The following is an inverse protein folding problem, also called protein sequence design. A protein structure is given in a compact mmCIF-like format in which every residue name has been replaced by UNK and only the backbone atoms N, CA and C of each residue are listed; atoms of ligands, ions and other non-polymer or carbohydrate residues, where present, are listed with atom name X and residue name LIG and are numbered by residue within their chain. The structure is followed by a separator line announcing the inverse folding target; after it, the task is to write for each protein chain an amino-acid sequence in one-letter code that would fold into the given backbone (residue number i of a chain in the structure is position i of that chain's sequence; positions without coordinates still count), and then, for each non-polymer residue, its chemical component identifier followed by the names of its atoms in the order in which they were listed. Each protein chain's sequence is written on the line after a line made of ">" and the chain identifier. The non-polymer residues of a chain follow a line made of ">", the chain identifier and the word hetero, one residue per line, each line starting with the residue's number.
data_IF_002516162907
#
_entry.id   IF_002516162907
#
_cell.length_a   1.000
_cell.length_b   1.000
_cell.length_c   1.000
_cell.angle_alpha   90.00
_cell.angle_beta   90.00
_cell.angle_gamma   90.00
#
_symmetry.space_group_name_H-M   'P 1'
#
loop_
_entity.id
_entity.type
_entity.pdbx_description
1 polymer ?
#
# COMPACT_ATOMS: atom_id res chain seq x y z
N UNK A 1 15.23 26.22 -5.90
CA UNK A 1 14.11 26.94 -4.34
C UNK A 1 13.45 28.07 -4.81
N UNK A 2 12.81 27.32 -4.89
CA UNK A 2 11.37 28.24 -5.52
C UNK A 2 10.46 28.81 -4.19
N UNK A 3 10.09 29.77 -4.03
CA UNK A 3 10.22 30.50 -2.87
C UNK A 3 8.55 30.15 -2.21
N UNK A 4 7.99 30.17 -1.16
CA UNK A 4 6.61 29.42 -0.82
C UNK A 4 5.82 30.13 -1.49
N UNK A 5 5.01 29.74 -1.95
CA UNK A 5 3.61 30.00 -2.40
C UNK A 5 2.60 29.48 -1.43
N UNK A 6 0.97 29.31 -1.60
CA UNK A 6 0.04 29.21 -0.98
C UNK A 6 -0.09 29.60 0.88
N UNK A 7 0.21 31.15 0.83
CA UNK A 7 -0.06 31.74 2.14
C UNK A 7 0.66 30.95 3.31
N UNK A 8 2.71 30.58 2.76
CA UNK A 8 2.69 30.05 3.87
C UNK A 8 4.61 30.61 3.77
N UNK A 9 5.25 31.03 5.16
CA UNK A 9 5.97 32.35 4.94
C UNK A 9 7.46 31.51 4.76
N UNK A 10 8.56 32.08 4.28
CA UNK A 10 9.51 31.10 4.12
C UNK A 10 10.19 30.59 5.38
N UNK A 11 10.35 31.70 6.51
CA UNK A 11 10.44 31.25 7.71
C UNK A 11 9.92 30.03 8.80
N UNK A 12 8.94 29.34 8.35
CA UNK A 12 8.21 28.70 9.51
C UNK A 12 8.42 27.36 9.13
N UNK A 13 8.34 26.67 9.68
CA UNK A 13 9.05 25.02 10.23
C UNK A 13 7.61 24.61 9.86
N UNK A 14 7.55 23.91 7.99
CA UNK A 14 6.23 23.20 7.61
C UNK A 14 5.91 21.56 8.04
N UNK A 15 5.33 21.38 9.42
CA UNK A 15 4.76 19.44 9.33
C UNK A 15 3.36 19.69 8.55
N UNK A 16 3.57 19.03 7.05
CA UNK A 16 2.24 18.45 6.22
C UNK A 16 1.57 17.51 6.47
N UNK A 17 0.77 17.09 6.49
CA UNK A 17 -0.57 16.04 6.90
C UNK A 17 -1.44 15.61 5.45
N UNK A 18 -0.86 15.60 3.83
CA UNK A 18 -1.61 15.92 2.87
C UNK A 18 -2.56 15.06 2.90
N UNK A 19 -3.20 13.98 3.84
CA UNK A 19 -3.50 12.81 3.84
C UNK A 19 -5.59 13.86 3.76
N UNK A 20 -6.61 12.32 2.78
CA UNK A 20 -7.84 13.00 3.58
C UNK A 20 -8.30 12.41 5.26
N UNK A 21 -9.25 13.63 5.22
CA UNK A 21 -9.79 14.33 6.81
C UNK A 21 -9.93 12.95 7.56
N UNK A 22 -10.85 11.89 7.14
CA UNK A 22 -11.09 10.62 7.71
C UNK A 22 -9.77 9.98 8.12
N UNK A 23 -9.09 9.95 7.69
CA UNK A 23 -7.87 9.16 7.89
C UNK A 23 -6.72 9.96 9.61
N UNK A 24 -7.61 11.28 9.76
CA UNK A 24 -7.15 11.75 11.12
C UNK A 24 -7.93 11.66 11.69
N UNK A 25 -7.96 10.29 12.65
CA UNK A 25 -8.80 10.05 13.84
C UNK A 25 -8.13 10.71 15.17
N UNK A 26 -9.19 10.92 15.91
CA UNK A 26 -8.91 11.49 17.70
C UNK A 26 -7.15 11.76 18.03
N UNK A 27 -6.63 10.38 17.84
CA UNK A 27 -5.72 9.35 18.34
C UNK A 27 -4.24 10.65 17.93
N UNK A 28 -4.41 10.84 16.53
CA UNK A 28 -3.54 11.93 16.34
C UNK A 28 -3.50 13.34 16.40
N UNK A 29 -4.61 13.66 16.95
CA UNK A 29 -4.48 14.94 17.54
C UNK A 29 -3.47 15.69 18.89
N UNK A 30 -3.16 14.64 19.43
CA UNK A 30 -2.05 14.60 20.87
C UNK A 30 -1.15 15.22 19.89
N UNK A 31 -0.34 14.32 18.49
CA UNK A 31 0.74 14.42 18.02
C UNK A 31 0.81 16.30 17.20
N UNK A 32 -0.46 16.22 16.63
CA UNK A 32 -0.55 18.07 16.39
C UNK A 32 -0.46 19.01 17.55
N UNK A 33 -0.96 18.74 18.20
CA UNK A 33 -0.82 19.56 19.42
C UNK A 33 0.43 19.41 19.62
N UNK A 34 1.26 18.44 20.19
CA UNK A 34 2.68 18.71 20.89
C UNK A 34 3.65 19.04 20.06
N UNK A 35 3.00 19.22 18.32
CA UNK A 35 4.26 19.27 17.58
C UNK A 35 4.13 21.00 17.85
N UNK A 36 3.07 21.48 17.82
CA UNK A 36 2.61 22.78 17.68
C UNK A 36 3.14 23.69 18.97
N UNK A 37 3.04 23.03 20.31
CA UNK A 37 3.17 23.15 21.65
C UNK A 37 4.88 23.18 21.67
N UNK A 38 5.65 22.24 21.32
CA UNK A 38 7.31 22.22 21.44
C UNK A 38 7.70 23.31 20.56
N UNK A 39 7.12 23.28 19.16
CA UNK A 39 8.00 24.23 18.19
C UNK A 39 6.97 25.13 17.73
N UNK A 40 7.26 26.72 18.38
CA UNK A 40 6.96 27.79 18.18
C UNK A 40 6.94 28.09 16.94
N UNK A 41 8.09 27.49 16.04
CA UNK A 41 8.30 28.09 14.59
C UNK A 41 7.22 27.03 13.85
N UNK A 42 6.76 26.15 14.68
CA UNK A 42 6.17 25.17 13.59
C UNK A 42 4.58 25.57 13.08
N UNK A 43 4.70 25.07 12.02
CA UNK A 43 3.23 25.10 11.25
C UNK A 43 2.57 24.02 10.83
N UNK A 44 1.60 23.60 11.29
CA UNK A 44 0.79 22.33 11.05
C UNK A 44 -0.16 22.55 9.72
N UNK A 45 0.01 22.53 8.63
CA UNK A 45 -0.86 22.08 7.27
C UNK A 45 -1.56 21.13 7.32
N UNK A 46 -2.87 21.17 6.80
CA UNK A 46 -4.16 19.87 6.60
C UNK A 46 -4.38 19.88 5.45
N UNK A 47 -4.88 19.51 4.53
CA UNK A 47 -6.07 19.05 3.90
C UNK A 47 -7.10 19.25 3.78
N UNK A 48 -8.18 20.56 3.40
CA UNK A 48 -9.64 20.16 3.20
C UNK A 48 -10.17 18.89 2.73
N UNK A 49 -11.08 18.71 2.99
CA UNK A 49 -12.24 17.69 2.41
C UNK A 49 -13.08 17.49 1.54
N UNK A 50 -12.99 16.58 0.43
CA UNK A 50 -14.11 17.20 -0.46
C UNK A 50 -15.49 17.35 0.07
N UNK A 51 -15.67 17.23 1.33
CA UNK A 51 -16.79 17.92 1.72
C UNK A 51 -17.23 18.52 2.72
N UNK A 52 -17.56 19.88 2.22
CA UNK A 52 -17.40 20.90 3.74
C UNK A 52 -17.84 20.79 5.49
N UNK A 53 -18.44 19.75 5.35
CA UNK A 53 -19.01 19.55 6.49
C UNK A 53 -17.87 18.78 7.06
N UNK A 54 -17.29 17.93 6.76
CA UNK A 54 -15.99 16.66 7.08
C UNK A 54 -14.64 17.99 7.95
N UNK A 55 -14.59 19.05 6.78
CA UNK A 55 -13.62 19.94 7.60
C UNK A 55 -14.13 20.50 8.28
N UNK A 56 -15.25 21.10 8.48
CA UNK A 56 -15.92 22.01 10.06
C UNK A 56 -15.65 20.72 11.23
N UNK A 57 -15.99 19.16 10.97
CA UNK A 57 -16.03 18.43 11.83
C UNK A 57 -14.73 18.29 12.52
N UNK A 58 -13.50 18.37 11.22
CA UNK A 58 -12.30 18.01 11.87
C UNK A 58 -11.85 19.54 12.86
N UNK A 59 -12.47 20.57 12.31
CA UNK A 59 -11.76 21.89 12.56
C UNK A 59 -12.21 21.75 14.35
N UNK A 60 -13.50 21.58 14.46
CA UNK A 60 -14.06 21.48 15.56
C UNK A 60 -13.56 20.97 16.80
N UNK A 61 -13.58 19.91 16.35
CA UNK A 61 -12.45 18.60 17.45
C UNK A 61 -11.45 19.08 17.77
N UNK A 62 -10.80 19.53 16.44
CA UNK A 62 -8.90 19.89 17.13
C UNK A 62 -8.70 20.87 18.01
N UNK A 63 -9.86 21.66 17.58
CA UNK A 63 -10.19 23.01 18.45
C UNK A 63 -10.35 23.14 20.08
N UNK A 64 -10.65 21.37 20.27
CA UNK A 64 -11.07 21.45 21.64
C UNK A 64 -9.24 20.77 22.10
N UNK A 65 -8.65 20.02 21.44
CA UNK A 65 -7.63 19.57 21.59
C UNK A 65 -6.46 20.91 21.56
N UNK A 66 -6.49 21.41 20.66
CA UNK A 66 -5.57 23.00 20.55
C UNK A 66 -6.64 24.32 21.10
N UNK A 67 -6.17 23.92 21.81
CA UNK A 67 -7.61 25.20 22.71
C UNK A 67 -6.39 26.65 22.72
N UNK A 68 -5.55 26.92 22.43
CA UNK A 68 -4.85 28.25 22.63
C UNK A 68 -4.52 29.03 20.88
N UNK A 69 -5.19 30.01 21.32
CA UNK A 69 -5.40 30.99 19.84
C UNK A 69 -3.95 30.70 19.50
N UNK A 70 -3.09 31.40 19.94
CA UNK A 70 -1.57 31.33 19.50
C UNK A 70 -1.67 30.20 18.40
N UNK A 71 -1.83 28.90 19.09
CA UNK A 71 -1.60 27.37 18.25
C UNK A 71 -2.34 27.18 17.45
N UNK A 72 -3.49 27.44 17.77
CA UNK A 72 -4.65 27.74 16.36
C UNK A 72 -4.38 28.04 15.49
N UNK A 73 -3.51 29.30 15.22
CA UNK A 73 -3.20 30.13 14.01
C UNK A 73 -2.07 29.73 13.43
N UNK A 74 -1.71 28.72 13.94
CA UNK A 74 -0.57 28.19 13.05
C UNK A 74 -0.92 26.80 12.29
N UNK A 75 -2.30 26.56 12.62
CA UNK A 75 -3.10 25.04 12.12
C UNK A 75 -3.82 25.82 10.70
N UNK A 76 -3.40 25.21 9.49
CA UNK A 76 -3.87 25.81 8.44
C UNK A 76 -4.53 24.58 7.71
N UNK A 77 -5.37 24.87 7.02
CA UNK A 77 -6.46 23.69 6.00
C UNK A 77 -6.49 24.57 4.51
N UNK A 78 -5.84 23.60 3.95
CA UNK A 78 -5.30 24.18 1.98
C UNK A 78 -6.73 23.20 1.51
N UNK A 79 -6.99 24.07 0.24
CA UNK A 79 -8.05 23.46 -0.84
C UNK A 79 -7.25 22.20 -0.86
N UNK A 80 -8.11 21.03 -1.77
CA UNK A 80 -7.88 19.88 -2.51
C UNK A 80 -6.90 20.44 -3.36
N UNK A 81 -6.04 20.16 -3.98
CA UNK A 81 -5.42 19.88 -5.43
C UNK A 81 -5.72 18.98 -6.45
N UNK A 82 -6.31 19.73 -7.39
CA UNK A 82 -6.45 18.18 -8.94
C UNK A 82 -5.09 18.06 -9.22
N UNK A 83 -4.90 16.97 -9.35
CA UNK A 83 -3.87 16.41 -10.53
C UNK A 83 -2.51 16.15 -9.78
N UNK A 84 -1.69 15.05 -10.44
CA UNK A 84 -0.46 15.23 -9.65
C UNK A 84 0.36 16.06 -9.53
N UNK A 85 0.45 16.81 -10.46
CA UNK A 85 1.85 18.19 -10.77
C UNK A 85 1.58 19.34 -9.45
N UNK A 86 0.15 19.65 -9.56
CA UNK A 86 -0.04 20.58 -8.23
C UNK A 86 0.02 19.69 -6.74
N UNK A 87 -0.09 19.16 -6.63
CA UNK A 87 -0.08 17.89 -5.59
C UNK A 87 1.23 17.90 -4.93
N UNK A 88 1.96 17.64 -6.39
CA UNK A 88 3.70 17.83 -5.76
C UNK A 88 4.32 18.90 -5.72
N UNK A 89 3.55 19.92 -6.05
CA UNK A 89 4.09 21.62 -5.83
C UNK A 89 3.73 21.99 -4.44
N UNK A 90 2.32 21.34 -3.97
CA UNK A 90 1.46 21.46 -2.78
C UNK A 90 2.84 20.74 -2.02
N UNK A 91 3.24 19.39 -1.57
CA UNK A 91 3.83 18.91 -1.12
C UNK A 91 5.59 19.09 -1.24
N UNK A 92 6.08 19.95 -1.71
CA UNK A 92 7.18 20.13 -2.26
C UNK A 92 7.42 21.64 -1.24
N UNK A 93 6.29 22.46 -0.43
CA UNK A 93 6.39 23.15 0.49
C UNK A 93 6.40 22.81 1.76
N UNK A 94 6.92 21.27 1.80
CA UNK A 94 6.65 20.96 3.48
C UNK A 94 7.98 20.50 4.23
N UNK A 95 8.28 21.30 5.07
CA UNK A 95 9.73 20.64 5.77
C UNK A 95 9.59 19.21 6.28
N UNK A 96 8.36 18.41 6.94
CA UNK A 96 8.07 17.42 7.52
C UNK A 96 6.93 16.59 6.85
N UNK A 97 6.87 16.14 6.50
CA UNK A 97 5.58 15.25 5.82
C UNK A 97 5.53 14.26 7.29
N UNK A 98 4.24 14.13 7.58
CA UNK A 98 3.40 13.40 8.90
C UNK A 98 2.35 12.90 8.23
N UNK A 99 3.35 11.10 8.31
CA UNK A 99 1.94 10.19 8.25
C UNK A 99 1.21 9.84 9.28
N UNK A 100 -0.24 9.77 9.02
CA UNK A 100 -1.15 9.59 10.01
C UNK A 100 -1.26 8.28 10.29
N UNK A 101 -1.61 7.84 11.78
CA UNK A 101 -1.39 6.33 12.37
C UNK A 101 -2.94 6.74 12.81
N UNK A 102 -3.92 5.55 12.89
CA UNK A 102 -3.39 4.06 12.36
C UNK A 102 -4.42 3.77 10.98
N UNK A 103 -4.72 5.16 10.16
CA UNK A 103 -4.98 5.18 8.80
C UNK A 103 -3.84 5.86 8.00
N UNK A 104 -2.73 5.16 6.98
CA UNK A 104 -1.98 6.08 6.36
C UNK A 104 -2.57 6.00 5.12
N UNK A 105 -1.71 6.64 4.38
CA UNK A 105 -1.73 6.48 2.63
C UNK A 105 -0.45 6.04 2.27
N UNK A 106 -0.63 5.26 0.73
CA UNK A 106 0.33 4.73 0.23
C UNK A 106 0.90 5.86 -1.21
N UNK A 107 -0.06 6.36 -1.91
CA UNK A 107 0.76 7.35 -2.96
C UNK A 107 0.97 8.73 -2.81
N UNK A 108 0.54 9.16 -1.42
CA UNK A 108 1.43 10.24 -1.12
C UNK A 108 2.48 10.03 -0.29
N UNK A 109 2.88 8.93 0.27
CA UNK A 109 4.10 8.77 0.85
C UNK A 109 5.12 8.89 0.04
N UNK A 110 4.57 7.61 -1.33
CA UNK A 110 5.27 7.45 -2.29
C UNK A 110 5.91 8.94 -3.07
N UNK A 111 4.54 9.91 -3.35
CA UNK A 111 4.84 11.14 -3.14
C UNK A 111 6.02 12.18 -2.65
N UNK A 112 5.68 11.98 -1.37
CA UNK A 112 7.22 12.66 -0.47
C UNK A 112 8.31 12.10 -0.51
N UNK A 113 8.51 10.79 -0.74
CA UNK A 113 9.94 10.57 -0.99
C UNK A 113 10.64 10.47 -2.12
N UNK A 114 9.56 10.40 -3.12
CA UNK A 114 10.44 10.52 -4.61
C UNK A 114 10.37 12.54 -4.81
N UNK A 115 10.05 13.08 -3.84
CA UNK A 115 10.17 14.76 -3.67
C UNK A 115 11.37 14.75 -2.80
N UNK A 116 11.90 13.95 -2.02
CA UNK A 116 13.04 13.81 -0.75
C UNK A 116 12.44 14.40 0.43
N UNK A 117 11.45 14.52 0.91
CA UNK A 117 10.88 15.10 1.90
C UNK A 117 10.94 14.02 3.16
N UNK A 118 11.73 14.48 4.06
CA UNK A 118 11.19 13.19 5.39
C UNK A 118 9.82 13.18 5.81
N UNK A 119 9.65 12.24 5.46
CA UNK A 119 7.94 11.16 6.40
C UNK A 119 7.92 10.71 7.67
N UNK A 120 7.49 11.08 8.35
CA UNK A 120 7.25 10.11 9.87
C UNK A 120 6.42 9.22 9.76
N UNK A 121 6.54 8.26 10.02
CA UNK A 121 6.06 7.03 9.97
C UNK A 121 5.90 5.84 11.25
N UNK A 122 4.30 5.70 11.92
CA UNK A 122 4.56 4.86 12.89
C UNK A 122 4.58 3.14 12.27
N UNK A 123 5.03 2.45 13.38
CA UNK A 123 4.81 0.84 12.81
C UNK A 123 4.32 0.49 13.87
N UNK A 124 2.69 0.26 13.42
CA UNK A 124 1.58 -0.21 13.82
C UNK A 124 1.33 -1.66 13.52
N UNK A 125 0.44 -2.39 14.26
CA UNK A 125 0.04 -3.96 14.01
C UNK A 125 -0.89 -3.79 13.28
N UNK A 126 -0.96 -2.95 12.41
CA UNK A 126 -2.44 -3.09 11.18
C UNK A 126 -1.80 -2.34 9.54
N UNK A 127 -2.33 -3.13 8.68
CA UNK A 127 -1.37 -3.09 7.60
C UNK A 127 -2.05 -1.54 6.49
N UNK A 128 -3.00 -1.14 7.06
CA UNK A 128 -3.70 -0.25 6.54
C UNK A 128 -2.90 1.51 7.28
N UNK A 129 -1.81 1.54 8.43
CA UNK A 129 -0.82 2.16 8.69
C UNK A 129 0.53 1.71 8.29
N UNK A 130 0.91 0.49 7.80
CA UNK A 130 2.14 -0.09 7.17
C UNK A 130 2.95 0.40 5.95
N UNK A 131 2.26 1.21 5.44
CA UNK A 131 2.41 1.62 3.57
C UNK A 131 3.93 2.22 3.96
N UNK A 132 3.83 2.99 4.65
CA UNK A 132 4.75 4.40 4.84
C UNK A 132 6.35 3.26 5.12
N UNK A 133 5.74 2.42 6.52
CA UNK A 133 6.93 2.11 6.60
C UNK A 133 7.38 0.61 6.01
N UNK A 134 6.49 0.16 5.44
CA UNK A 134 7.33 -0.71 3.92
C UNK A 134 8.20 -0.12 3.19
N UNK A 135 8.00 1.36 2.96
CA UNK A 135 8.57 2.09 1.64
C UNK A 135 10.23 1.73 3.00
N UNK A 136 10.18 2.72 3.68
CA UNK A 136 11.52 2.67 4.60
C UNK A 136 12.10 1.40 5.19
N UNK A 137 11.25 0.41 5.21
CA UNK A 137 12.01 -1.01 5.20
C UNK A 137 12.46 -1.75 4.31
N UNK A 138 12.18 -1.52 3.24
CA UNK A 138 12.90 -1.85 1.84
C UNK A 138 13.91 -0.53 1.35
N UNK A 139 14.01 0.61 1.95
CA UNK A 139 15.35 1.68 1.34
C UNK A 139 15.88 1.40 2.61
N UNK A 140 16.38 0.06 3.39
CA UNK A 140 16.86 0.39 4.64
C UNK A 140 17.33 1.48 5.77
N UNK A 141 15.70 2.37 6.01
CA UNK A 141 15.69 3.61 6.34
C UNK A 141 15.03 3.38 7.15
N UNK A 142 15.02 3.08 8.72
CA UNK A 142 14.23 3.28 9.68
C UNK A 142 14.66 4.43 10.84
N UNK A 143 15.08 6.10 10.53
CA UNK A 143 15.81 7.19 11.03
C UNK A 143 14.18 7.36 11.45
N UNK A 144 13.31 7.83 10.68
CA UNK A 144 11.94 8.16 10.67
C UNK A 144 10.49 7.58 10.53
N UNK A 145 11.03 5.90 11.37
CA UNK A 145 9.77 5.67 12.13
C UNK A 145 10.03 4.88 13.69
N UNK A 146 8.68 5.71 14.07
CA UNK A 146 8.43 5.55 15.31
C UNK A 146 7.93 4.26 15.42
N UNK A 147 8.24 3.74 16.88
CA UNK A 147 7.20 2.49 17.54
C UNK A 147 6.41 3.10 18.66
N UNK A 148 6.50 4.57 18.83
CA UNK A 148 5.16 5.21 19.88
C UNK A 148 4.96 6.71 19.69
N UNK A 149 3.64 7.08 20.40
CA UNK A 149 3.43 8.52 19.69
C UNK A 149 4.46 9.33 20.36
N UNK A 150 5.65 8.89 21.80
CA UNK A 150 6.37 10.12 21.68
C UNK A 150 7.32 9.97 21.26
N UNK A 151 7.80 8.90 20.20
CA UNK A 151 9.04 8.76 19.55
C UNK A 151 8.73 9.50 18.03
N UNK A 152 7.36 9.22 17.65
CA UNK A 152 6.95 10.05 16.52
C UNK A 152 6.91 10.93 17.12
N UNK A 153 6.35 11.69 18.02
CA UNK A 153 6.63 13.45 18.24
C UNK A 153 8.13 14.01 18.29
N UNK A 154 8.90 12.79 18.63
CA UNK A 154 10.21 13.48 19.01
C UNK A 154 11.62 13.11 17.71
N UNK A 155 10.79 12.25 16.94
CA UNK A 155 11.53 12.58 15.26
C UNK A 155 10.66 13.64 14.54
N UNK A 156 9.53 14.04 14.47
CA UNK A 156 8.84 15.07 13.46
C UNK A 156 9.35 15.87 14.38
N UNK A 157 9.53 16.04 15.15
CA UNK A 157 10.10 17.65 16.18
C UNK A 157 11.79 17.63 15.40
N UNK A 158 12.46 16.90 15.58
CA UNK A 158 13.69 16.71 15.24
C UNK A 158 14.09 16.91 13.72
N UNK A 159 13.49 16.26 13.26
CA UNK A 159 13.08 16.94 11.65
C UNK A 159 13.13 18.11 11.49
N UNK A 160 12.41 18.91 12.12
CA UNK A 160 11.41 20.28 12.13
C UNK A 160 12.65 21.08 12.46
N UNK A 161 13.26 20.85 13.65
CA UNK A 161 13.65 21.82 14.26
C UNK A 161 15.32 22.22 13.75
N UNK A 162 16.11 20.74 13.69
CA UNK A 162 17.58 20.40 13.31
C UNK A 162 17.40 20.42 11.67
N UNK A 163 17.90 21.35 10.75
CA UNK A 163 17.99 21.55 9.36
C UNK A 163 19.28 20.64 9.03
N UNK A 164 20.29 21.08 9.67
CA UNK A 164 21.50 19.98 9.21
C UNK A 164 20.67 18.30 9.66
N UNK A 165 20.23 17.78 10.87
CA UNK A 165 19.49 16.60 10.67
C UNK A 165 18.81 16.08 9.14
N UNK A 166 18.00 17.20 9.03
CA UNK A 166 16.65 17.00 8.37
C UNK A 166 17.50 16.41 6.56
N UNK A 167 18.85 17.70 7.05
CA UNK A 167 19.23 17.17 5.30
C UNK A 167 20.46 16.22 5.16
N UNK A 168 20.76 15.61 6.55
CA UNK A 168 21.31 14.32 6.49
C UNK A 168 20.38 12.88 6.26
N UNK A 169 19.20 13.11 6.52
CA UNK A 169 18.22 11.92 6.31
C UNK A 169 18.11 12.15 4.26
N UNK A 170 19.40 11.08 4.04
CA UNK A 170 19.69 11.09 2.94
C UNK A 170 18.46 9.80 2.35
N UNK A 171 17.38 10.44 1.76
CA UNK A 171 16.79 9.96 0.77
C UNK A 171 17.41 9.26 -0.63
N UNK A 172 17.67 8.13 -0.52
CA UNK A 172 18.79 8.08 -2.12
C UNK A 172 18.03 8.12 -3.47
N UNK A 173 18.82 9.13 -4.20
CA UNK A 173 18.71 9.72 -5.45
C UNK A 173 18.01 9.43 -6.31
N UNK A 174 18.30 7.60 -6.36
CA UNK A 174 17.65 6.54 -7.13
C UNK A 174 15.92 6.79 -6.79
N UNK A 175 15.22 7.30 -6.08
CA UNK A 175 14.10 7.23 -5.24
C UNK A 175 13.44 8.62 -6.37
N UNK A 176 14.45 10.07 -5.97
CA UNK A 176 13.98 11.14 -6.35
C UNK A 176 14.01 11.08 -8.08
N UNK A 177 14.46 10.27 -9.09
CA UNK A 177 14.53 10.29 -9.94
C UNK A 177 13.31 9.73 -10.56
N UNK A 178 12.06 10.40 -11.64
CA UNK A 178 10.60 10.19 -12.09
C UNK A 178 10.92 8.71 -12.12
N UNK A 179 11.89 8.23 -12.58
CA UNK A 179 12.78 7.18 -12.70
C UNK A 179 12.73 5.49 -11.65
N UNK A 180 11.96 5.89 -10.69
CA UNK A 180 12.12 4.97 -9.24
C UNK A 180 11.52 4.83 -8.60
N UNK A 181 10.39 5.80 -8.53
CA UNK A 181 9.10 5.65 -7.90
C UNK A 181 7.90 5.44 -9.18
N UNK A 182 7.97 6.39 -10.37
CA UNK A 182 7.51 6.05 -11.22
C UNK A 182 8.21 4.88 -11.82
N UNK A 183 9.16 4.38 -12.45
CA UNK A 183 9.61 3.45 -13.03
C UNK A 183 9.73 1.80 -12.19
N UNK A 184 9.44 2.01 -10.84
CA UNK A 184 9.13 0.69 -10.09
C UNK A 184 7.96 0.40 -10.16
N UNK A 185 7.15 1.27 -10.64
CA UNK A 185 5.87 1.00 -11.05
C UNK A 185 5.30 1.49 -12.60
N UNK A 186 5.63 2.40 -13.27
CA UNK A 186 5.82 2.56 -14.42
C UNK A 186 6.89 2.09 -15.23
N UNK A 187 8.00 2.14 -15.40
CA UNK A 187 8.41 1.25 -15.99
C UNK A 187 8.02 -0.59 -15.78
N UNK A 188 7.84 -1.35 -14.72
CA UNK A 188 6.87 -2.17 -14.33
C UNK A 188 5.46 -1.87 -15.53
N UNK A 189 5.16 -0.50 -15.62
CA UNK A 189 3.68 -0.35 -16.38
C UNK A 189 3.66 0.21 -18.06
N UNK A 190 4.71 0.36 -17.63
CA UNK A 190 5.05 0.62 -19.67
C UNK A 190 5.94 -0.25 -20.18
N UNK A 191 6.68 -0.92 -19.70
CA UNK A 191 7.40 -2.44 -20.18
C UNK A 191 6.69 -3.07 -20.72
N UNK A 192 5.29 -3.24 -19.78
CA UNK A 192 3.99 -3.68 -19.96
C UNK A 192 2.76 -3.39 -21.32
N UNK A 193 3.28 -1.91 -21.76
CA UNK A 193 2.38 -1.56 -22.92
C UNK A 193 3.50 -1.33 -24.05
N UNK A 194 4.58 -1.41 -24.24
CA UNK A 194 5.18 -0.93 -25.54
C UNK A 194 5.10 -2.15 -26.50
N UNK A 195 4.91 -3.33 -26.01
CA UNK A 195 4.36 -4.82 -26.98
C UNK A 195 2.85 -4.32 -27.56
N UNK A 196 2.55 -3.84 -27.19
CA UNK A 196 1.26 -3.58 -27.92
C UNK A 196 0.60 -2.43 -28.82
N UNK A 197 1.35 -2.15 -29.01
CA UNK A 197 1.19 -0.50 -30.17
C UNK A 197 2.20 -1.25 -31.15
N UNK A 198 3.06 -1.69 -31.56
CA UNK A 198 4.38 -2.06 -32.74
C UNK A 198 3.63 -3.74 -33.21
N UNK A 199 2.57 -4.21 -32.89
CA UNK A 199 2.29 -5.57 -33.52
C UNK A 199 1.01 -5.15 -34.34
N UNK A 200 0.40 -3.80 -35.26
CA UNK A 200 -0.19 -3.29 -36.29
C UNK A 200 0.35 -2.64 -36.79
N UNK A 201 1.33 -2.70 -37.46
CA UNK A 201 1.93 -2.23 -38.90
C UNK A 201 3.01 -2.50 -39.51
N UNK A 202 2.75 -3.78 -40.45
CA UNK A 202 3.64 -3.74 -41.76
C UNK A 202 5.08 -4.46 -41.38
N UNK A 203 5.05 -5.98 -42.10
CA UNK A 203 5.98 -6.77 -43.10
C UNK A 203 5.93 -5.58 -44.00
N UNK A 204 7.79 -5.23 -44.08
CA UNK A 204 8.09 -4.77 -45.90
C UNK A 204 9.41 -4.68 -45.40
N UNK A 205 10.41 -4.87 -45.92
CA UNK A 205 11.69 -4.70 -46.66
C UNK A 205 13.38 -4.16 -45.62
N UNK A 206 14.49 -5.09 -45.77
CA UNK A 206 15.55 -4.89 -45.83
C UNK A 206 16.16 -4.16 -45.36
N UNK A 207 17.41 -4.45 -44.86
CA UNK A 207 19.03 -4.10 -44.62
C UNK A 207 19.33 -3.18 -44.16
N UNK A 208 19.68 -2.41 -43.07
CA UNK A 208 21.32 -2.05 -43.56
C UNK A 208 22.60 -1.52 -41.60
N UNK A 209 23.43 -2.54 -41.79
CA UNK A 209 24.12 -2.19 -40.72
C UNK A 209 24.33 -2.43 -39.36
N UNK A 210 24.75 -2.92 -38.22
CA UNK A 210 26.27 -3.93 -37.62
C UNK A 210 26.88 -2.42 -37.46
N UNK A 211 26.48 -2.30 -35.94
CA UNK A 211 27.78 -2.05 -34.76
C UNK A 211 26.80 -2.16 -33.34
N UNK A 212 25.37 -1.97 -33.26
CA UNK A 212 24.64 -1.92 -31.59
C UNK A 212 24.48 -3.44 -31.21
N UNK A 213 25.20 -4.48 -32.01
CA UNK A 213 24.50 -5.61 -31.40
C UNK A 213 25.23 -6.40 -30.57
N UNK A 214 26.56 -5.88 -30.24
CA UNK A 214 27.16 -7.30 -29.12
C UNK A 214 27.06 -6.22 -27.81
N UNK A 215 26.70 -5.46 -27.33
CA UNK A 215 26.42 -5.38 -26.24
C UNK A 215 24.72 -5.77 -25.65
N UNK A 216 24.10 -5.99 -26.49
CA UNK A 216 22.64 -6.23 -26.34
C UNK A 216 22.79 -8.27 -26.21
N UNK A 217 23.42 -8.57 -26.88
CA UNK A 217 23.78 -9.90 -26.76
C UNK A 217 24.50 -10.43 -25.45
N UNK A 218 25.16 -10.08 -24.85
CA UNK A 218 25.77 -10.69 -23.58
C UNK A 218 24.81 -10.70 -22.34
N UNK A 219 23.59 -9.80 -22.09
CA UNK A 219 22.78 -9.72 -21.36
C UNK A 219 21.35 -10.39 -22.04
N UNK A 220 21.38 -11.40 -23.10
CA UNK A 220 20.48 -12.31 -23.49
C UNK A 220 20.70 -13.60 -23.34
N UNK A 221 21.74 -14.16 -22.32
CA UNK A 221 22.56 -15.17 -22.55
C UNK A 221 22.52 -15.64 -20.97
N UNK A 222 21.91 -15.92 -19.98
CA UNK A 222 21.61 -16.59 -18.80
C UNK A 222 20.41 -16.61 -17.92
N UNK A 223 19.29 -16.41 -18.83
CA UNK A 223 18.03 -16.55 -17.87
C UNK A 223 17.81 -18.29 -18.69
N UNK A 224 17.72 -19.06 -17.75
CA UNK A 224 17.39 -20.59 -17.62
C UNK A 224 15.83 -20.38 -17.57
N UNK A 225 15.46 -21.24 -19.00
CA UNK A 225 13.81 -21.17 -18.82
C UNK A 225 13.41 -21.60 -17.43
N UNK A 226 12.96 -20.90 -16.47
CA UNK A 226 12.10 -21.33 -15.35
C UNK A 226 11.22 -22.26 -15.78
N UNK A 227 11.17 -23.23 -14.87
CA UNK A 227 10.45 -24.88 -15.29
C UNK A 227 9.76 -24.88 -14.07
N UNK A 228 9.39 -24.21 -13.06
CA UNK A 228 8.79 -23.93 -11.77
C UNK A 228 8.71 -22.56 -11.11
N UNK A 229 7.25 -22.68 -10.36
CA UNK A 229 7.22 -21.11 -9.67
C UNK A 229 7.68 -21.27 -8.87
N UNK A 230 8.59 -19.88 -8.07
CA UNK A 230 9.26 -19.74 -6.40
C UNK A 230 7.87 -19.05 -5.94
N UNK A 231 7.40 -20.00 -5.19
CA UNK A 231 5.48 -19.51 -4.08
C UNK A 231 6.36 -19.36 -2.66
N UNK A 232 5.46 -18.28 -2.41
CA UNK A 232 5.44 -17.62 -0.92
C UNK A 232 4.42 -17.18 -0.77
N UNK A 233 3.85 -18.34 0.40
CA UNK A 233 2.70 -18.05 0.64
C UNK A 233 2.32 -17.95 2.22
N UNK A 234 1.85 -16.59 2.65
CA UNK A 234 1.57 -16.50 4.07
C UNK A 234 0.35 -15.71 4.78
N UNK A 235 0.20 -16.13 5.98
CA UNK A 235 -0.55 -14.75 6.79
C UNK A 235 -0.25 -13.67 7.54
N UNK A 236 -0.59 -13.00 8.09
CA UNK A 236 0.29 -11.88 9.25
C UNK A 236 0.99 -12.22 10.10
N UNK A 237 0.24 -13.91 10.51
CA UNK A 237 1.07 -14.47 12.00
C UNK A 237 1.53 -15.90 11.36
N UNK A 238 1.92 -16.26 10.35
CA UNK A 238 2.26 -17.32 9.65
C UNK A 238 3.23 -17.84 8.65
N UNK A 239 4.16 -17.90 8.05
CA UNK A 239 4.72 -18.27 6.53
C UNK A 239 4.44 -20.04 6.68
N UNK A 240 3.56 -19.92 5.39
CA UNK A 240 3.47 -21.61 4.55
C UNK A 240 4.14 -21.77 3.80
N UNK A 241 4.57 -21.04 2.91
CA UNK A 241 5.54 -21.33 2.12
C UNK A 241 6.43 -20.26 1.89
N UNK A 242 7.51 -20.29 1.75
CA UNK A 242 9.12 -19.12 1.75
C UNK A 242 9.63 -20.02 0.58
N UNK A 243 9.75 -19.61 -0.42
CA UNK A 243 10.63 -19.51 -1.67
C UNK A 243 10.69 -21.03 -2.05
N UNK A 244 9.64 -21.30 -2.13
CA UNK A 244 9.39 -22.99 -2.27
C UNK A 244 9.50 -22.93 -4.17
N UNK A 245 9.82 -24.28 -4.76
CA UNK A 245 9.77 -24.55 -5.76
C UNK A 245 8.38 -25.34 -6.14
N UNK A 246 7.41 -24.60 -6.42
CA UNK A 246 5.76 -25.59 -7.24
C UNK A 246 5.66 -25.26 -8.33
N UNK A 247 5.08 -26.40 -9.02
CA UNK A 247 4.73 -26.35 -10.44
C UNK A 247 3.50 -25.63 -11.44
N UNK A 248 2.75 -25.23 -9.91
CA UNK A 248 1.24 -24.90 -10.50
C UNK A 248 0.39 -24.63 -8.64
N UNK A 249 0.55 -23.37 -8.75
CA UNK A 249 -0.62 -22.46 -7.68
C UNK A 249 -2.34 -22.01 -8.10
N UNK A 250 -2.88 -22.55 -7.86
CA UNK A 250 -4.27 -22.04 -8.50
C UNK A 250 -4.81 -21.20 -7.20
N UNK A 251 -5.56 -20.15 -7.36
CA UNK A 251 -5.68 -18.49 -7.22
C UNK A 251 -7.14 -18.13 -7.38
N UNK A 252 -7.55 -17.87 -6.07
CA UNK A 252 -9.05 -17.84 -6.04
C UNK A 252 -9.13 -16.07 -5.88
N UNK A 253 -9.12 -15.46 -7.27
CA UNK A 253 -8.99 -13.93 -7.71
C UNK A 253 -10.66 -13.50 -7.92
N UNK A 254 -10.36 -12.49 -7.55
CA UNK A 254 -12.16 -11.53 -7.66
C UNK A 254 -12.95 -11.69 -8.68
N UNK A 255 -11.87 -11.29 -9.88
CA UNK A 255 -12.66 -11.87 -11.06
C UNK A 255 -12.85 -13.21 -11.77
N UNK A 256 -12.01 -14.47 -11.04
CA UNK A 256 -12.21 -15.58 -11.29
C UNK A 256 -11.09 -16.02 -10.63
N UNK A 257 -11.37 -17.83 -11.00
CA UNK A 257 -10.24 -18.83 -10.55
C UNK A 257 -9.41 -18.87 -11.35
N UNK A 258 -7.75 -18.99 -11.13
CA UNK A 258 -6.59 -18.80 -12.48
C UNK A 258 -5.82 -19.82 -11.84
N UNK A 259 -4.85 -20.36 -12.52
CA UNK A 259 -3.56 -21.17 -12.29
C UNK A 259 -2.21 -20.55 -13.00
N UNK A 260 -0.94 -20.57 -11.51
CA UNK A 260 -0.04 -19.76 -11.95
C UNK A 260 0.98 -20.79 -12.40
N UNK A 261 1.80 -20.72 -13.37
CA UNK A 261 2.68 -21.71 -13.42
C UNK A 261 4.26 -20.98 -13.72
N UNK A 262 5.12 -21.51 -14.15
CA UNK A 262 6.22 -20.62 -14.38
C UNK A 262 6.47 -19.96 -16.14
N UNK A 263 6.65 -18.69 -15.84
CA UNK A 263 6.77 -17.71 -17.09
C UNK A 263 5.12 -17.30 -17.14
N UNK A 264 4.29 -17.43 -16.28
CA UNK A 264 3.10 -16.39 -15.87
C UNK A 264 3.02 -15.28 -16.34
N UNK A 265 2.33 -14.73 -16.75
CA UNK A 265 2.36 -13.11 -17.11
C UNK A 265 1.76 -11.94 -15.38
N UNK A 266 3.27 -11.25 -15.20
CA UNK A 266 3.00 -10.48 -14.14
C UNK A 266 1.05 -10.14 -13.95
N UNK A 267 0.92 -10.19 -12.64
CA UNK A 267 -0.45 -9.86 -12.70
C UNK A 267 -0.56 -9.55 -10.38
N UNK A 268 -1.72 -8.55 -10.37
CA UNK A 268 -2.02 -8.04 -9.06
C UNK A 268 -3.69 -8.47 -9.01
N UNK A 269 -3.59 -9.34 -8.07
CA UNK A 269 -4.47 -10.26 -7.70
C UNK A 269 -5.22 -9.84 -6.41
N UNK A 270 -6.93 -9.39 -6.19
CA UNK A 270 -7.54 -9.31 -4.59
C UNK A 270 -7.84 -10.69 -4.96
N UNK A 271 -7.93 -11.51 -3.65
CA UNK A 271 -8.41 -12.46 -3.31
C UNK A 271 -9.95 -12.32 -3.55
N UNK A 272 -10.98 -13.24 -3.17
CA UNK A 272 -12.19 -13.34 -2.80
C UNK A 272 -12.15 -15.13 -1.55
N UNK A 273 -13.04 -15.07 -0.78
CA UNK A 273 -12.85 -16.44 -0.21
C UNK A 273 -13.12 -17.56 -1.18
N UNK A 274 -12.06 -18.40 -1.13
CA UNK A 274 -11.89 -19.62 -1.75
C UNK A 274 -10.86 -20.35 -1.50
N UNK A 275 -10.15 -21.24 -2.14
CA UNK A 275 -9.19 -22.35 -1.94
C UNK A 275 -8.05 -22.36 -3.22
N UNK A 276 -6.70 -21.77 -2.48
CA UNK A 276 -5.93 -22.21 -2.78
C UNK A 276 -5.09 -23.21 -2.99
N UNK A 277 -4.78 -23.89 -3.88
CA UNK A 277 -4.34 -25.16 -4.39
C UNK A 277 -2.69 -25.15 -5.05
N UNK A 278 -1.85 -25.83 -4.12
CA UNK A 278 -0.53 -26.06 -4.43
C UNK A 278 -0.10 -27.35 -4.92
N UNK A 279 0.26 -26.92 -6.13
CA UNK A 279 0.73 -28.48 -6.50
C UNK A 279 2.09 -28.77 -6.39
N UNK A 280 3.55 -28.81 -5.70
CA UNK A 280 4.59 -28.83 -5.81
C UNK A 280 5.43 -29.82 -6.53
N UNK A 281 4.45 -30.91 -7.32
CA UNK A 281 4.74 -31.40 -8.63
C UNK A 281 3.75 -32.33 -8.89
N UNK A 282 3.45 -32.43 -10.24
CA UNK A 282 2.85 -32.30 -11.35
C UNK A 282 1.55 -33.15 -10.84
N UNK A 283 1.93 -35.10 -10.10
CA UNK A 283 1.72 -35.95 -10.54
C UNK A 283 1.28 -36.34 -8.95
N UNK A 284 1.74 -35.25 -7.84
CA UNK A 284 1.44 -35.62 -6.39
C UNK A 284 0.44 -34.90 -5.60
N UNK A 285 0.11 -35.13 -4.48
CA UNK A 285 -0.68 -34.56 -3.65
C UNK A 285 -0.74 -32.74 -3.31
N UNK A 286 -2.34 -32.36 -4.05
CA UNK A 286 -2.52 -31.49 -4.10
C UNK A 286 -2.73 -30.42 -2.41
N UNK A 287 -2.07 -29.91 -1.68
CA UNK A 287 -2.12 -29.22 -0.98
C UNK A 287 -2.88 -28.15 -0.89
N UNK A 288 -3.99 -27.95 -0.35
CA UNK A 288 -5.26 -27.29 -0.03
C UNK A 288 -5.64 -26.32 1.12
N UNK A 289 -5.48 -25.25 0.81
CA UNK A 289 -5.69 -23.91 1.74
C UNK A 289 -6.79 -23.18 1.35
N UNK A 290 -7.97 -23.15 2.58
CA UNK A 290 -8.95 -22.29 2.69
C UNK A 290 -8.22 -20.52 3.14
N UNK A 291 -8.86 -19.69 1.99
CA UNK A 291 -8.65 -18.16 2.38
C UNK A 291 -9.52 -17.47 2.39
N UNK A 292 -9.42 -16.33 3.59
CA UNK A 292 -11.11 -15.42 3.51
C UNK A 292 -10.92 -14.42 2.70
N UNK A 293 -9.78 -13.99 2.08
CA UNK A 293 -8.88 -13.18 1.13
C UNK A 293 -7.47 -12.62 1.56
N UNK A 294 -7.45 -11.95 0.72
CA UNK A 294 -5.92 -11.19 0.72
C UNK A 294 -5.33 -10.80 -1.02
N UNK A 295 -4.53 -10.70 -1.01
CA UNK A 295 -3.58 -10.82 -2.35
C UNK A 295 -2.56 -12.04 -2.83
N UNK A 296 -2.50 -11.78 -4.39
CA UNK A 296 -1.55 -12.29 -4.94
C UNK A 296 -0.69 -10.91 -5.94
N UNK A 297 0.62 -11.54 -5.48
CA UNK A 297 1.49 -11.05 -6.80
C UNK A 297 2.46 -12.37 -7.30
N UNK A 298 1.99 -12.24 -8.85
CA UNK A 298 3.04 -12.95 -9.44
C UNK A 298 3.66 -11.68 -10.36
N UNK A 299 4.96 -12.48 -10.45
CA UNK A 299 6.18 -11.06 -10.83
C UNK A 299 6.95 -11.81 -12.22
N UNK A 300 7.32 -11.01 -13.15
CA UNK A 300 8.24 -11.67 -14.21
C UNK A 300 9.27 -12.65 -14.30
N UNK A 301 9.74 -13.01 -13.09
CA UNK A 301 10.59 -13.84 -12.70
C UNK A 301 10.15 -14.95 -12.09
N UNK A 302 9.03 -15.52 -12.38
CA UNK A 302 8.15 -16.89 -11.94
C UNK A 302 7.94 -16.49 -10.10
N UNK A 303 8.30 -15.39 -9.38
CA UNK A 303 8.05 -15.88 -8.58
C UNK A 303 6.80 -15.29 -8.35
N UNK A 304 5.53 -15.44 -7.18
CA UNK A 304 4.44 -15.57 -6.74
C UNK A 304 4.28 -15.79 -4.92
N UNK A 305 4.09 -14.24 -4.92
CA UNK A 305 3.61 -13.72 -3.48
C UNK A 305 1.95 -13.98 -2.99
N UNK A 306 1.69 -14.89 -2.11
CA UNK A 306 0.02 -14.70 -1.48
C UNK A 306 0.27 -14.37 -0.16
N UNK A 307 -0.01 -13.06 0.04
CA UNK A 307 -0.79 -12.74 1.31
C UNK A 307 -2.25 -12.36 1.81
N UNK A 308 -2.15 -14.04 2.16
CA UNK A 308 -3.75 -14.09 2.71
C UNK A 308 -3.60 -13.47 4.19
N UNK A 309 -5.16 -13.08 4.47
CA UNK A 309 -5.72 -12.49 5.47
C UNK A 309 -5.89 -13.62 6.72
N UNK A 310 -6.67 -14.90 6.49
CA UNK A 310 -6.10 -16.31 6.99
C UNK A 310 -5.78 -17.48 6.27
N UNK A 311 -5.39 -18.33 6.65
CA UNK A 311 -4.77 -19.97 5.64
C UNK A 311 -5.65 -20.85 7.07
N UNK A 312 -6.18 -21.91 6.54
CA UNK A 312 -6.41 -22.92 7.13
C UNK A 312 -6.72 -23.84 5.48
N UNK A 313 -5.78 -25.42 6.46
CA UNK A 313 -5.93 -26.55 5.30
C UNK A 313 -7.11 -26.83 5.36
N UNK A 314 -7.78 -27.36 4.14
CA UNK A 314 -9.29 -27.92 3.73
C UNK A 314 -9.65 -28.69 4.81
N UNK A 315 -8.43 -30.20 5.22
CA UNK A 315 -8.61 -30.76 5.97
C UNK A 315 -9.10 -30.43 7.60
N UNK A 316 -8.67 -29.54 7.71
CA UNK A 316 -8.25 -29.23 9.30
C UNK A 316 -10.28 -28.14 9.28
N UNK A 317 -10.90 -28.01 8.21
CA UNK A 317 -11.95 -27.47 8.41
C UNK A 317 -13.06 -27.91 8.85
N UNK A 318 -14.32 -27.65 10.14
CA UNK A 318 -15.02 -27.63 10.38
C UNK A 318 -16.12 -27.93 9.71
N UNK A 319 -17.16 -28.86 9.11
CA UNK A 319 -17.79 -29.06 8.40
C UNK A 319 -19.31 -28.66 8.80
N UNK A 320 -19.46 -28.79 10.05
CA UNK A 320 -20.60 -28.75 11.42
C UNK A 320 -20.85 -27.44 11.23
N UNK A 321 -19.59 -26.35 12.20
CA UNK A 321 -19.30 -24.93 12.14
C UNK A 321 -19.58 -24.05 10.86
N UNK A 322 -19.20 -25.18 9.51
CA UNK A 322 -18.99 -24.23 8.38
C UNK A 322 -20.67 -24.28 7.97
N UNK A 323 -21.40 -24.70 8.20
CA UNK A 323 -22.90 -25.04 7.64
C UNK A 323 -23.97 -24.47 8.59
N UNK A 324 -23.23 -24.32 10.02
CA UNK A 324 -24.23 -23.76 10.93
C UNK A 324 -24.08 -22.26 10.62
N UNK A 325 -22.92 -21.72 10.11
CA UNK A 325 -22.57 -20.60 10.00
C UNK A 325 -23.42 -20.17 8.70
N UNK A 326 -23.45 -21.11 7.63
CA UNK A 326 -24.32 -20.01 6.64
C UNK A 326 -25.89 -19.78 6.79
N UNK A 327 -26.18 -21.15 7.45
CA UNK A 327 -27.57 -20.66 8.16
C UNK A 327 -27.79 -19.56 9.33
N UNK A 328 -26.57 -19.35 10.23
CA UNK A 328 -26.54 -17.82 10.92
C UNK A 328 -26.99 -16.52 10.16
N UNK A 329 -25.72 -16.76 8.96
CA UNK A 329 -25.19 -15.34 8.72
C UNK A 329 -26.25 -15.38 7.60
N UNK A 330 -26.65 -16.16 6.68
CA UNK A 330 -28.46 -15.76 6.10
C UNK A 330 -29.47 -15.61 6.74
N UNK A 331 -29.60 -15.55 7.84
CA UNK A 331 -30.72 -15.25 8.85
C UNK A 331 -30.47 -13.36 9.03
N UNK A 332 -29.11 -13.37 9.49
CA UNK A 332 -28.64 -12.45 9.99
C UNK A 332 -28.60 -11.27 8.61
N UNK A 333 -28.06 -11.61 7.46
CA UNK A 333 -28.42 -11.02 6.43
C UNK A 333 -29.78 -10.38 5.75
N UNK A 334 -31.12 -11.45 5.91
CA UNK A 334 -32.17 -11.39 5.61
C UNK A 334 -32.99 -10.34 6.45
N UNK A 335 -32.30 -10.15 8.14
CA UNK A 335 -33.06 -8.98 9.06
C UNK A 335 -32.63 -7.71 9.11
N UNK A 336 -31.30 -7.94 8.45
CA UNK A 336 -30.14 -6.49 8.06
C UNK A 336 -30.80 -5.62 7.43
N UNK A 337 -30.84 -4.06 7.87
CA UNK A 337 -31.63 -3.25 6.90
C UNK A 337 -31.09 -2.39 6.00
N UNK A 338 -31.71 -2.18 4.78
CA UNK A 338 -30.41 -2.22 3.88
C UNK A 338 -29.30 -0.89 3.99
N UNK A 339 -28.65 -0.90 3.62
CA UNK A 339 -27.28 0.43 3.62
C UNK A 339 -26.38 0.46 4.71
N UNK A 340 -27.00 -0.45 6.32
CA UNK A 340 -26.11 -0.68 7.23
C UNK A 340 -24.60 -1.44 7.44
N UNK A 341 -23.86 -1.01 8.14
CA UNK A 341 -22.78 -1.87 8.50
C UNK A 341 -22.78 -3.68 8.56
N UNK A 342 -24.32 -3.78 9.84
CA UNK A 342 -24.78 -5.03 9.99
C UNK A 342 -25.04 -6.21 8.70
N UNK A 343 -26.06 -5.36 7.73
CA UNK A 343 -25.81 -5.96 6.71
C UNK A 343 -24.84 -6.24 5.64
N UNK A 344 -23.54 -5.80 5.59
CA UNK A 344 -22.16 -5.69 5.02
C UNK A 344 -21.30 -6.79 5.74
N UNK A 345 -21.55 -6.97 6.76
CA UNK A 345 -20.57 -7.60 7.88
C UNK A 345 -22.05 -9.44 7.57
N UNK A 346 -22.89 -9.05 7.52
CA UNK A 346 -23.61 -10.52 7.31
C UNK A 346 -23.45 -10.99 5.95
N UNK A 347 -23.38 -9.87 5.28
CA UNK A 347 -23.02 -10.22 3.67
C UNK A 347 -21.74 -11.29 3.34
N UNK A 348 -20.30 -10.43 4.05
CA UNK A 348 -19.24 -10.91 3.88
C UNK A 348 -19.21 -12.62 4.77
N UNK A 349 -20.07 -12.39 6.00
CA UNK A 349 -20.12 -13.78 6.59
C UNK A 349 -20.59 -14.53 5.89
N UNK A 350 -21.88 -14.60 5.41
CA UNK A 350 -22.86 -15.79 4.67
C UNK A 350 -21.73 -15.95 3.26
N UNK A 351 -21.28 -15.03 2.63
CA UNK A 351 -20.55 -15.29 1.45
C UNK A 351 -18.99 -16.37 2.17
N UNK A 352 -18.17 -15.90 3.38
CA UNK A 352 -17.33 -16.80 3.47
C UNK A 352 -17.80 -17.84 3.86
N UNK A 353 -18.74 -18.35 4.67
CA UNK A 353 -18.76 -19.55 5.03
C UNK A 353 -19.77 -20.54 4.06
N UNK A 354 -20.44 -19.84 3.19
CA UNK A 354 -20.39 -20.50 1.62
C UNK A 354 -19.55 -21.01 0.84
N UNK A 355 -18.34 -20.00 0.87
CA UNK A 355 -17.13 -20.49 0.34
C UNK A 355 -16.66 -21.79 1.18
N UNK A 356 -16.61 -21.89 2.41
CA UNK A 356 -16.02 -22.53 3.03
C UNK A 356 -16.81 -23.94 3.45
N UNK A 357 -18.06 -24.40 2.43
CA UNK A 357 -18.89 -25.09 2.22
C UNK A 357 -18.32 -25.75 1.03
N UNK A 358 -18.31 -24.72 0.02
CA UNK A 358 -17.51 -25.56 -1.30
C UNK A 358 -16.61 -25.69 -1.06
N UNK A 359 -15.26 -25.23 -0.42
CA UNK A 359 -14.26 -25.70 -0.03
C UNK A 359 -14.30 -27.76 -0.17
N UNK A 360 -15.15 -27.48 1.02
CA UNK A 360 -15.39 -28.95 1.23
C UNK A 360 -15.71 -29.84 0.91
N UNK A 361 -16.42 -29.66 -0.53
CA UNK A 361 -17.11 -30.13 -1.44
C UNK A 361 -15.90 -30.89 -2.15
N UNK A 362 -15.53 -29.48 -2.33
CA UNK A 362 -14.36 -29.70 -3.33
C UNK A 362 -12.80 -30.51 -2.58
N UNK A 363 -12.48 -31.42 -1.40
CA UNK A 363 -11.81 -31.53 -0.50
C UNK A 363 -11.07 -32.69 -0.90
#
# INVERSE_FOLDING_TARGET
>A
MAGRDHHLEDEWTIYMCPQSVYKLVPQFDRVLFEILRQDPQGHVVLLEARYPQWTRQLRTRLQQTINSTEMWNRVHFRPRVGGSDAFLKLLSVADVVLHPFPFGGSKTSADALLLGLPLVAMKTPFLRSRMAYSFYLHMDMLDCVASTEDEYIAIALRLGTDAVYRSDIHIPPTCTQSSSIHLAFTSRVQELQHPFLNMLSRAVRRSIHTTALRAAAENASSSAVATKVTLNLSTPHQAFYKGVQVDLVQVPGLVGEYGVTAGHTPIISQLKPGVIAVHEERDKVVKKFFTAGGFAFTHADSTTDIAAVELIKVEDIDASAAEAGVQKYKQALEQAADGTPEKVEAQIAYETHLALVAALASA
#
